data_IF_858990911948
#
_entry.id   IF_858990911948
#
_cell.length_a   1.000
_cell.length_b   1.000
_cell.length_c   1.000
_cell.angle_alpha   90.00
_cell.angle_beta   90.00
_cell.angle_gamma   90.00
#
_symmetry.space_group_name_H-M   'P 1'
#
loop_
_entity.id
_entity.type
_entity.pdbx_description
1 polymer ?
#
# COMPACT_ATOMS: atom_id res chain seq x y z
N UNK A 1 -13.98 -15.26 8.99
CA UNK A 1 -13.49 -14.30 9.58
C UNK A 1 -13.01 -12.88 8.96
N UNK A 2 -12.76 -12.39 8.62
CA UNK A 2 -12.26 -10.95 7.74
C UNK A 2 -12.70 -10.36 6.68
N UNK A 3 -14.35 -9.49 8.06
CA UNK A 3 -14.57 -8.88 6.96
C UNK A 3 -14.39 -7.64 7.74
N UNK A 4 -13.43 -7.14 8.21
CA UNK A 4 -13.32 -5.96 8.98
C UNK A 4 -12.09 -4.89 8.56
N UNK A 5 -12.08 -4.34 7.54
CA UNK A 5 -10.99 -3.60 6.69
C UNK A 5 -11.61 -2.08 6.97
N UNK A 6 -10.76 -1.48 7.89
CA UNK A 6 -10.63 -0.05 8.30
C UNK A 6 -11.75 0.60 8.57
N UNK A 7 -13.00 0.50 10.02
CA UNK A 7 -13.94 1.22 10.22
C UNK A 7 -13.89 2.56 10.07
N UNK A 8 -12.57 3.24 10.08
CA UNK A 8 -12.33 5.29 9.87
C UNK A 8 -12.98 5.54 8.78
N UNK A 9 -13.09 4.64 7.53
CA UNK A 9 -13.67 5.56 5.68
C UNK A 9 -15.06 6.32 6.09
N UNK A 10 -15.81 6.17 7.47
CA UNK A 10 -17.43 6.27 7.16
C UNK A 10 -17.76 7.64 6.87
N UNK A 11 -16.76 8.57 6.66
CA UNK A 11 -17.54 10.19 5.70
C UNK A 11 -16.67 10.88 5.17
N UNK A 12 -15.43 11.10 5.06
CA UNK A 12 -14.39 11.45 4.58
C UNK A 12 -13.46 11.30 3.27
N UNK A 13 -13.47 9.54 3.01
CA UNK A 13 -13.14 8.74 2.23
C UNK A 13 -14.06 7.91 1.40
N UNK A 14 -15.04 8.28 0.77
CA UNK A 14 -16.17 7.47 0.44
C UNK A 14 -15.91 7.53 -1.14
N UNK A 15 -15.05 6.76 -1.71
CA UNK A 15 -15.08 6.58 -3.20
C UNK A 15 -16.34 6.39 -3.95
N UNK A 16 -15.91 6.68 -5.21
CA UNK A 16 -17.56 6.55 -6.29
C UNK A 16 -18.45 5.43 -5.95
N UNK A 17 -19.69 5.33 -6.36
CA UNK A 17 -20.39 3.85 -6.42
C UNK A 17 -19.58 3.10 -7.41
N UNK A 18 -19.46 2.11 -7.02
CA UNK A 18 -19.03 0.82 -7.87
C UNK A 18 -20.13 0.89 -8.89
N UNK A 19 -19.87 0.23 -10.56
CA UNK A 19 -20.85 0.44 -11.34
C UNK A 19 -20.64 -1.19 -11.64
N UNK A 20 -19.63 -2.09 -11.26
CA UNK A 20 -19.99 -3.16 -12.00
C UNK A 20 -18.78 -4.01 -10.63
N UNK A 21 -19.21 -5.33 -10.36
CA UNK A 21 -18.55 -6.01 -9.24
C UNK A 21 -17.38 -6.97 -9.81
N UNK A 22 -16.27 -7.12 -9.60
CA UNK A 22 -15.06 -7.85 -9.81
C UNK A 22 -14.62 -8.76 -9.00
N UNK A 23 -15.19 -8.94 -7.95
CA UNK A 23 -15.07 -9.43 -6.92
C UNK A 23 -14.44 -11.36 -7.03
N UNK A 24 -14.73 -11.77 -7.80
CA UNK A 24 -15.13 -13.14 -8.33
C UNK A 24 -13.63 -13.75 -9.60
N UNK A 25 -13.83 -12.45 -10.12
CA UNK A 25 -12.61 -12.45 -11.22
C UNK A 25 -11.09 -11.74 -10.51
N UNK A 26 -11.16 -10.77 -9.42
CA UNK A 26 -9.97 -10.64 -8.54
C UNK A 26 -9.73 -11.73 -7.50
N UNK A 27 -10.55 -12.13 -7.04
CA UNK A 27 -10.41 -13.37 -6.29
C UNK A 27 -9.60 -14.50 -7.12
N UNK A 28 -10.13 -15.21 -8.34
CA UNK A 28 -9.57 -16.00 -9.16
C UNK A 28 -8.54 -15.96 -9.54
N UNK A 29 -7.85 -14.47 -10.17
CA UNK A 29 -6.68 -13.65 -10.54
C UNK A 29 -5.47 -13.88 -9.04
N UNK A 30 -6.03 -13.59 -7.90
CA UNK A 30 -5.26 -13.49 -7.17
C UNK A 30 -4.84 -15.01 -6.27
N UNK A 31 -5.81 -16.15 -6.63
CA UNK A 31 -5.02 -17.34 -6.46
C UNK A 31 -4.47 -17.81 -7.66
N UNK A 32 -4.39 -17.66 -9.10
CA UNK A 32 -3.78 -17.91 -10.22
C UNK A 32 -2.10 -17.32 -9.87
N UNK A 33 -2.02 -15.78 -9.32
CA UNK A 33 -1.00 -15.18 -9.04
C UNK A 33 -0.03 -16.11 -8.27
N UNK A 34 -0.54 -16.74 -6.67
CA UNK A 34 0.68 -17.15 -6.15
C UNK A 34 1.03 -18.56 -7.08
N UNK A 35 0.13 -19.02 -7.82
CA UNK A 35 0.89 -20.21 -8.93
C UNK A 35 1.91 -20.18 -10.05
N UNK A 36 1.61 -18.74 -10.32
CA UNK A 36 2.66 -18.00 -11.28
C UNK A 36 3.46 -17.67 -10.42
N UNK A 37 3.44 -17.29 -9.23
CA UNK A 37 4.91 -16.83 -8.55
C UNK A 37 5.67 -18.04 -7.96
N UNK A 38 4.98 -19.09 -7.89
CA UNK A 38 5.99 -20.11 -7.30
C UNK A 38 6.50 -20.76 -8.66
N UNK A 39 5.85 -20.76 -9.87
CA UNK A 39 6.06 -21.20 -10.87
C UNK A 39 7.77 -20.30 -11.68
N UNK A 40 7.54 -19.07 -10.67
CA UNK A 40 8.78 -18.29 -11.33
C UNK A 40 8.75 -17.29 -11.85
N UNK A 41 7.35 -17.59 -12.38
CA UNK A 41 6.44 -15.93 -13.46
C UNK A 41 5.74 -14.93 -12.83
N UNK A 42 6.48 -14.43 -11.82
CA UNK A 42 6.16 -13.10 -11.20
C UNK A 42 5.64 -12.24 -11.77
N UNK A 43 6.60 -11.71 -12.90
CA UNK A 43 5.81 -10.61 -13.85
C UNK A 43 4.87 -10.54 -14.52
N UNK A 44 4.53 -11.72 -14.97
CA UNK A 44 3.55 -11.85 -15.78
C UNK A 44 2.56 -12.19 -14.98
N UNK A 45 2.72 -12.59 -13.94
CA UNK A 45 1.78 -12.54 -12.87
C UNK A 45 0.83 -11.19 -12.42
N UNK A 46 2.03 -9.83 -12.21
CA UNK A 46 1.96 -8.77 -12.30
C UNK A 46 1.25 -8.10 -13.08
N UNK A 47 1.63 -8.18 -14.15
CA UNK A 47 1.18 -7.80 -15.82
C UNK A 47 -0.31 -8.17 -15.58
N UNK A 48 -0.94 -9.53 -15.42
CA UNK A 48 -2.02 -9.95 -15.71
C UNK A 48 -3.27 -8.94 -14.35
N UNK A 49 -2.36 -8.50 -13.35
CA UNK A 49 -3.05 -8.41 -12.07
C UNK A 49 -2.86 -6.44 -12.34
N UNK A 50 -2.08 -5.47 -12.84
CA UNK A 50 -2.47 -4.81 -13.55
C UNK A 50 -3.63 -4.36 -14.47
N UNK A 51 -3.58 -5.38 -15.54
CA UNK A 51 -4.72 -5.28 -16.41
C UNK A 51 -6.04 -5.43 -15.60
N UNK A 52 -6.13 -6.00 -14.61
CA UNK A 52 -7.61 -6.03 -13.93
C UNK A 52 -8.02 -5.73 -13.22
N UNK A 53 -7.05 -4.54 -11.99
CA UNK A 53 -6.26 -3.55 -11.79
C UNK A 53 -7.06 -2.29 -12.16
N UNK A 54 -6.95 -2.34 -13.59
CA UNK A 54 -7.42 -1.00 -14.63
C UNK A 54 -8.97 -1.12 -14.85
N UNK A 55 -9.89 -2.32 -14.80
CA UNK A 55 -10.76 -2.63 -15.12
C UNK A 55 -11.84 -2.21 -14.09
N UNK A 56 -11.02 -2.96 -12.64
CA UNK A 56 -11.89 -2.86 -11.67
C UNK A 56 -12.00 -0.74 -11.39
N UNK A 57 -10.95 -0.37 -11.24
CA UNK A 57 -10.71 1.18 -11.04
C UNK A 57 -11.41 1.69 -11.87
N UNK A 58 -11.43 1.88 -13.22
CA UNK A 58 -12.76 2.07 -14.11
C UNK A 58 -13.83 1.89 -13.43
N UNK A 59 -14.36 1.13 -13.30
CA UNK A 59 -15.54 0.86 -12.67
C UNK A 59 -15.85 0.93 -10.95
N UNK A 60 -15.25 1.59 -10.30
CA UNK A 60 -14.82 2.54 -9.14
C UNK A 60 -15.41 0.97 -8.18
N UNK A 61 -14.90 -0.34 -8.38
CA UNK A 61 -14.92 -1.05 -7.81
C UNK A 61 -13.68 -1.36 -6.32
N UNK A 62 -13.73 -0.23 -5.38
CA UNK A 62 -12.60 0.32 -4.50
C UNK A 62 -12.28 -1.76 -3.54
N UNK A 63 -13.09 -2.31 -3.54
CA UNK A 63 -12.75 -3.52 -2.58
C UNK A 63 -11.67 -4.63 -3.50
N UNK A 64 -12.03 -5.01 -5.03
CA UNK A 64 -11.49 -6.00 -5.54
C UNK A 64 -9.61 -5.14 -5.74
N UNK A 65 -9.86 -3.28 -6.09
CA UNK A 65 -8.60 -2.45 -6.85
C UNK A 65 -8.12 -2.94 -5.79
N UNK A 66 -8.42 -2.68 -4.39
CA UNK A 66 -7.76 -3.08 -2.85
C UNK A 66 -7.05 -4.10 -2.67
N UNK A 67 -7.59 -5.20 -3.10
CA UNK A 67 -7.11 -6.91 -3.05
C UNK A 67 -5.96 -7.14 -3.69
N UNK A 68 -6.48 -6.21 -5.21
CA UNK A 68 -5.54 -6.47 -6.31
C UNK A 68 -3.81 -5.46 -6.04
N UNK A 69 -4.20 -4.17 -5.30
CA UNK A 69 -2.97 -4.05 -5.06
C UNK A 69 -2.20 -4.36 -3.61
N UNK A 70 -3.13 -4.63 -2.89
CA UNK A 70 -2.21 -5.36 -2.06
C UNK A 70 -1.90 -6.93 -2.43
N UNK A 71 -2.72 -7.11 -3.09
CA UNK A 71 -1.91 -8.26 -3.96
C UNK A 71 -0.35 -8.72 -4.48
N UNK A 72 -0.30 -7.43 -5.63
CA UNK A 72 0.96 -6.83 -6.13
C UNK A 72 2.44 -6.60 -5.44
N UNK A 73 1.88 -5.74 -4.14
CA UNK A 73 2.58 -6.12 -3.08
C UNK A 73 3.19 -6.87 -2.06
N UNK A 74 1.97 -7.39 -1.94
CA UNK A 74 2.71 -8.93 -1.20
C UNK A 74 3.22 -9.33 -2.42
N UNK A 75 2.97 -9.83 -3.35
CA UNK A 75 4.13 -11.02 -4.54
C UNK A 75 5.60 -10.50 -4.64
N UNK A 76 5.72 -8.80 -4.37
CA UNK A 76 7.32 -8.58 -4.31
C UNK A 76 7.52 -8.67 -3.07
N UNK A 77 6.68 -8.54 -2.27
CA UNK A 77 7.11 -8.60 -0.58
C UNK A 77 7.98 -10.38 -0.35
N UNK A 78 7.44 -11.25 -0.51
CA UNK A 78 7.00 -12.45 -0.65
C UNK A 78 8.37 -12.76 -1.50
N UNK A 79 8.08 -12.30 -2.40
CA UNK A 79 10.23 -12.99 -3.67
C UNK A 79 11.36 -12.14 -3.07
N UNK A 80 10.82 -11.05 -1.80
CA UNK A 80 11.94 -9.95 -1.24
C UNK A 80 12.73 -9.50 -2.23
N UNK A 81 11.96 -7.93 -3.65
CA UNK A 81 12.25 -7.62 -4.58
C UNK A 81 12.00 -6.37 -4.32
N UNK A 82 12.43 -5.80 -3.07
CA UNK A 82 12.28 -4.56 -2.15
C UNK A 82 12.05 -3.09 -2.94
N UNK A 83 13.02 -3.47 -4.18
CA UNK A 83 13.32 -2.30 -5.07
C UNK A 83 11.67 -2.00 -5.88
N UNK A 84 11.48 -3.30 -6.15
CA UNK A 84 10.22 -3.31 -7.11
C UNK A 84 9.08 -2.95 -6.50
N UNK A 85 8.80 -3.45 -5.15
CA UNK A 85 7.93 -3.48 -4.12
C UNK A 85 7.85 -1.58 -4.07
N UNK A 86 8.63 -0.84 -3.78
CA UNK A 86 8.72 0.46 -3.46
C UNK A 86 8.36 0.83 -4.89
N UNK A 87 9.19 1.07 -6.19
CA UNK A 87 8.65 1.45 -7.03
C UNK A 87 6.98 1.07 -7.45
N UNK A 88 6.67 -0.08 -7.43
CA UNK A 88 5.04 -0.09 -7.37
C UNK A 88 4.03 0.33 -6.38
N UNK A 89 4.07 0.41 -5.15
CA UNK A 89 3.70 1.26 -3.86
C UNK A 89 3.44 2.42 -4.72
N UNK A 90 4.78 3.37 -5.11
CA UNK A 90 4.34 4.73 -5.45
C UNK A 90 3.75 4.78 -6.98
N UNK A 91 3.67 3.97 -7.78
CA UNK A 91 3.13 4.30 -9.02
C UNK A 91 1.62 3.86 -8.83
N UNK A 92 1.47 2.86 -7.69
CA UNK A 92 0.26 2.43 -7.85
C UNK A 92 -0.77 3.57 -6.99
N UNK A 93 -0.11 4.18 -6.15
CA UNK A 93 -0.45 5.45 -5.40
C UNK A 93 -0.13 7.01 -5.72
N UNK A 94 0.46 7.19 -7.03
CA UNK A 94 0.53 8.32 -8.10
C UNK A 94 -0.90 7.93 -9.34
N UNK A 95 -1.12 6.82 -9.54
CA UNK A 95 -2.11 6.79 -10.51
C UNK A 95 -3.23 7.59 -10.76
N UNK A 96 -3.45 8.44 -11.57
CA UNK A 96 -4.49 9.56 -11.59
C UNK A 96 -5.85 8.88 -11.46
N UNK A 97 -6.71 8.84 -10.68
CA UNK A 97 -7.81 8.16 -10.42
C UNK A 97 -8.05 7.12 -9.82
N UNK A 98 -6.65 6.68 -8.66
CA UNK A 98 -7.05 5.58 -7.78
C UNK A 98 -7.79 5.96 -7.46
N UNK A 99 -8.48 4.49 -6.38
CA UNK A 99 -9.23 4.65 -5.23
C UNK A 99 -8.59 4.80 -4.12
N UNK A 100 -9.49 5.62 -2.99
CA UNK A 100 -9.20 6.27 -1.78
C UNK A 100 -8.93 4.84 -0.91
N UNK A 101 -10.30 4.33 -0.97
CA UNK A 101 -9.42 2.72 -0.08
C UNK A 101 -8.66 1.94 -0.62
N UNK A 102 -7.88 2.06 -2.02
CA UNK A 102 -7.48 0.91 -2.36
C UNK A 102 -5.87 1.69 -1.75
N UNK A 103 -5.69 3.11 -1.76
CA UNK A 103 -4.38 3.54 -1.16
C UNK A 103 -3.95 3.01 0.33
N UNK A 104 -5.19 3.52 1.02
CA UNK A 104 -5.36 3.14 2.38
C UNK A 104 -5.00 1.78 2.76
N UNK A 105 -5.66 0.80 2.43
CA UNK A 105 -5.41 -0.74 2.49
C UNK A 105 -4.39 -1.25 2.56
N UNK A 106 -3.51 -0.58 0.74
CA UNK A 106 -1.90 -0.71 0.68
C UNK A 106 -1.20 -0.02 1.69
N UNK A 107 -1.07 1.04 1.74
CA UNK A 107 -0.48 1.22 2.89
C UNK A 107 -0.33 0.88 3.91
N UNK A 108 -1.81 0.53 4.22
CA UNK A 108 -1.99 -0.09 5.90
C UNK A 108 -1.46 -1.56 5.66
N UNK A 109 -1.01 -2.38 4.76
CA UNK A 109 -0.81 -3.76 4.26
C UNK A 109 0.55 -3.61 4.76
N UNK A 110 1.07 -2.79 4.04
CA UNK A 110 2.67 -2.23 3.80
C UNK A 110 3.05 -2.22 5.34
N UNK A 111 2.37 -1.20 6.13
CA UNK A 111 2.61 -1.09 7.49
C UNK A 111 2.89 -2.04 8.37
N UNK A 112 2.00 -3.23 7.73
CA UNK A 112 2.39 -4.18 8.82
C UNK A 112 3.61 -4.89 8.78
N UNK A 113 4.42 -4.40 7.49
CA UNK A 113 5.30 -5.36 7.69
C UNK A 113 6.31 -4.85 8.17
N UNK A 114 6.30 -3.28 8.83
CA UNK A 114 7.03 -2.74 9.50
C UNK A 114 8.39 -3.35 10.66
N UNK A 115 7.74 -4.03 11.43
CA UNK A 115 8.30 -4.63 12.19
C UNK A 115 9.02 -5.66 12.09
N UNK A 116 8.74 -6.29 10.67
CA UNK A 116 9.11 -7.52 10.49
C UNK A 116 10.38 -7.28 9.79
N UNK A 117 11.33 -6.09 9.40
CA UNK A 117 11.90 -5.86 8.81
C UNK A 117 12.94 -5.26 9.32
N UNK A 118 14.38 -5.65 8.60
CA UNK A 118 15.95 -4.99 9.24
C UNK A 118 15.85 -3.42 9.58
N UNK A 119 16.17 -3.16 10.02
CA UNK A 119 16.82 -1.51 10.78
C UNK A 119 16.26 -0.53 8.78
N UNK A 120 17.45 -0.95 8.08
CA UNK A 120 17.32 -0.33 6.49
C UNK A 120 16.61 -0.52 5.99
N UNK A 121 15.97 -1.52 5.98
CA UNK A 121 14.60 -1.95 5.12
C UNK A 121 13.48 -1.42 5.30
N UNK A 122 13.15 -1.25 7.02
CA UNK A 122 12.17 -0.31 7.66
C UNK A 122 12.34 0.97 7.16
N UNK A 123 13.73 1.76 7.44
CA UNK A 123 13.70 2.85 6.99
C UNK A 123 13.82 3.21 5.75
N UNK A 124 13.81 2.56 4.46
CA UNK A 124 13.69 2.51 2.99
C UNK A 124 12.01 2.62 2.73
N UNK A 125 11.24 1.66 3.26
CA UNK A 125 9.68 1.63 3.06
C UNK A 125 8.93 2.60 4.04
N UNK A 126 9.49 3.21 5.38
CA UNK A 126 9.15 4.18 5.92
C UNK A 126 8.94 5.71 5.21
N UNK A 127 10.20 5.70 4.30
CA UNK A 127 10.91 7.02 3.45
C UNK A 127 9.64 6.53 2.10
N UNK A 128 9.33 5.84 1.83
CA UNK A 128 8.45 5.18 0.50
C UNK A 128 7.18 5.64 0.75
N UNK A 129 6.18 5.13 2.27
CA UNK A 129 5.27 5.15 2.45
C UNK A 129 5.19 6.59 3.35
N UNK A 130 5.88 7.15 3.42
CA UNK A 130 5.62 8.96 4.10
C UNK A 130 5.19 9.60 2.74
N UNK A 131 6.41 9.21 1.42
CA UNK A 131 5.91 9.97 -0.07
C UNK A 131 4.71 9.78 -0.74
N UNK A 132 4.54 8.83 -0.08
CA UNK A 132 2.89 8.39 -0.35
C UNK A 132 1.44 8.83 0.06
N UNK A 133 1.91 8.94 1.14
CA UNK A 133 0.83 9.52 1.68
C UNK A 133 0.82 11.34 2.15
N UNK A 134 1.60 11.85 1.45
CA UNK A 134 1.62 13.33 1.56
C UNK A 134 0.60 13.61 0.69
N UNK A 135 0.35 14.84 1.26
CA UNK A 135 -0.77 15.47 0.80
C UNK A 135 -2.10 14.76 0.56
N UNK A 136 -2.41 13.37 1.27
CA UNK A 136 -3.92 12.81 1.56
C UNK A 136 -4.52 12.90 2.49
N UNK A 137 -5.22 13.47 2.98
CA UNK A 137 -6.13 13.44 3.90
C UNK A 137 -6.71 12.52 4.70
N UNK A 138 -7.32 11.56 3.60
CA UNK A 138 -7.36 10.29 3.89
C UNK A 138 -6.73 9.18 4.35
N UNK A 139 -5.28 9.24 4.63
CA UNK A 139 -4.32 8.26 4.93
C UNK A 139 -3.26 9.84 5.81
N UNK A 140 -3.96 10.69 6.49
CA UNK A 140 -3.35 11.67 7.89
C UNK A 140 -2.83 10.58 9.00
N UNK A 141 -3.53 10.05 9.61
CA UNK A 141 -3.62 8.96 10.64
C UNK A 141 -1.86 8.28 10.52
N UNK A 142 -2.05 7.65 9.43
CA UNK A 142 -1.04 6.52 9.11
C UNK A 142 0.18 7.35 8.55
N UNK A 143 0.16 8.65 8.11
CA UNK A 143 1.09 9.55 7.85
C UNK A 143 2.12 10.27 9.41
N UNK A 144 0.90 10.24 10.11
CA UNK A 144 1.27 10.94 11.40
C UNK A 144 2.05 9.23 12.24
N UNK A 145 2.00 7.88 12.22
CA UNK A 145 2.71 6.88 12.32
C UNK A 145 3.81 6.93 11.77
N UNK A 146 4.03 7.17 10.89
CA UNK A 146 4.97 6.89 9.94
C UNK A 146 6.58 7.70 10.61
N UNK A 147 5.64 9.06 10.36
CA UNK A 147 6.59 10.37 10.79
C UNK A 147 6.82 9.98 12.00
N UNK A 148 6.49 9.51 12.78
CA UNK A 148 6.61 8.90 14.10
C UNK A 148 7.24 8.02 14.84
N UNK A 149 7.37 7.07 14.02
CA UNK A 149 8.22 5.87 14.04
C UNK A 149 9.53 6.19 12.97
N UNK A 150 9.86 6.82 12.15
CA UNK A 150 10.91 7.64 12.20
C UNK A 150 11.89 8.26 12.23
N UNK A 151 11.13 9.47 13.49
CA UNK A 151 11.91 9.89 14.13
C UNK A 151 12.28 9.38 15.42
N UNK A 152 11.41 8.08 15.95
CA UNK A 152 12.13 7.46 17.06
C UNK A 152 13.11 6.61 16.77
N UNK A 153 13.72 6.12 15.12
CA UNK A 153 14.28 5.10 14.95
C UNK A 153 15.94 6.61 14.74
N UNK A 154 15.68 7.48 14.28
CA UNK A 154 16.65 8.28 14.16
C UNK A 154 16.95 9.19 15.71
N UNK A 155 16.29 8.96 16.63
CA UNK A 155 16.90 9.56 17.60
C UNK A 155 17.98 8.39 18.73
N UNK A 156 16.94 7.16 18.27
CA UNK A 156 18.15 5.82 18.85
C UNK A 156 19.14 5.53 18.03
N UNK A 157 19.45 6.81 16.73
CA UNK A 157 21.16 6.36 16.06
C UNK A 157 21.80 7.67 17.03
N UNK A 158 20.90 9.09 17.66
CA UNK A 158 22.16 9.84 17.95
C UNK A 158 21.46 11.55 17.18
N UNK A 159 20.94 10.98 15.78
CA UNK A 159 20.30 12.22 14.97
C UNK A 159 19.08 13.01 15.59
N UNK A 160 19.19 13.45 17.10
CA UNK A 160 18.10 14.06 17.86
C UNK A 160 17.83 15.32 16.95
N UNK A 161 18.41 16.16 16.26
CA UNK A 161 18.17 17.44 15.26
C UNK A 161 17.24 17.21 14.12
N UNK A 162 17.67 16.13 13.45
CA UNK A 162 16.70 15.03 12.12
C UNK A 162 15.14 14.60 12.92
N UNK A 163 14.97 14.09 14.00
CA UNK A 163 14.17 13.19 14.81
C UNK A 163 13.07 14.54 15.39
N UNK A 164 13.29 15.81 15.42
CA UNK A 164 13.16 16.83 16.05
C UNK A 164 12.45 17.28 14.99
N UNK A 165 13.14 17.56 13.92
CA UNK A 165 12.84 18.19 12.58
C UNK A 165 11.21 17.71 11.77
N UNK A 166 11.62 16.30 12.07
CA UNK A 166 10.43 15.21 11.33
C UNK A 166 9.11 15.44 12.16
N UNK A 167 9.36 15.62 13.49
CA UNK A 167 7.88 15.69 14.20
C UNK A 167 7.19 16.85 14.03
N UNK A 168 8.21 18.67 14.13
CA UNK A 168 7.34 19.42 13.31
C UNK A 168 6.80 19.79 12.56
N UNK A 169 7.36 19.02 11.21
CA UNK A 169 6.58 18.62 10.16
C UNK A 169 5.16 18.29 10.14
N UNK A 170 4.78 17.30 11.37
CA UNK A 170 3.40 16.57 11.44
C UNK A 170 2.45 17.52 12.05
N UNK A 171 2.52 19.04 12.82
CA UNK A 171 1.88 19.54 13.00
C UNK A 171 1.09 21.04 12.74
#
# INVERSE_FOLDING_TARGET
MSNEMNPLLGSLAKDPKSTEDFTKEAEELIARADNMRTAGRLEEAVEEMLVLEKKTRTSCDGISTAKILCKICQLYYDAKEWAKLKEQIVTLAKKRGQLKRAITDMVLLAMGWLDALDKEQKLDLIGTLNEVTDGKIFVEVEKARLTKMMAEMKEAEGNIEEAANLLQEVQ
#
